data_IF_688694347211
#
_entry.id   IF_688694347211
#
_cell.length_a   1.000
_cell.length_b   1.000
_cell.length_c   1.000
_cell.angle_alpha   90.00
_cell.angle_beta   90.00
_cell.angle_gamma   90.00
#
_symmetry.space_group_name_H-M   'P 1'
#
loop_
_entity.id
_entity.type
_entity.pdbx_description
1 polymer ?
#
# COMPACT_ATOMS: atom_id res chain seq x y z
N UNK A 1 -5.14 -7.24 59.43
CA UNK A 1 -3.81 -7.26 58.12
C UNK A 1 -4.90 -8.10 56.77
N UNK A 2 -5.35 -6.77 55.64
CA UNK A 2 -4.43 -5.33 55.12
C UNK A 2 -3.16 -5.78 54.37
N UNK A 3 -3.60 -5.98 53.26
CA UNK A 3 -2.79 -6.11 52.37
C UNK A 3 -2.43 -7.61 51.71
N UNK A 4 -3.28 -7.91 50.94
CA UNK A 4 -2.33 -9.03 49.60
C UNK A 4 -3.42 -8.94 48.84
N UNK A 5 -2.83 -8.41 47.17
CA UNK A 5 -3.44 -8.39 46.14
C UNK A 5 -3.56 -7.55 45.58
N UNK A 6 -2.74 -6.64 45.58
CA UNK A 6 -3.03 -4.88 44.77
C UNK A 6 -1.31 -4.84 44.19
N UNK A 7 -0.88 -6.01 43.29
CA UNK A 7 0.25 -6.77 42.59
C UNK A 7 -0.40 -6.53 41.67
N UNK A 8 -1.75 -7.00 40.90
CA UNK A 8 -1.57 -7.37 39.57
C UNK A 8 -2.26 -6.23 38.09
N UNK A 9 -1.43 -4.99 38.68
CA UNK A 9 -2.00 -3.78 37.66
C UNK A 9 -1.06 -3.62 36.69
N UNK A 10 0.50 -4.24 37.10
CA UNK A 10 1.25 -3.16 36.21
C UNK A 10 1.59 -3.80 34.86
N UNK A 11 1.60 -5.43 34.57
CA UNK A 11 2.02 -6.56 34.01
C UNK A 11 1.28 -6.32 32.40
N UNK A 12 0.23 -5.52 32.71
CA UNK A 12 -0.56 -5.86 31.18
C UNK A 12 -1.48 -4.53 30.60
N UNK A 13 -0.24 -3.91 30.44
CA UNK A 13 -0.43 -2.23 29.52
C UNK A 13 0.53 -2.07 28.45
N UNK A 14 1.53 -3.20 28.03
CA UNK A 14 2.19 -3.29 27.04
C UNK A 14 1.87 -3.69 25.28
N UNK A 15 0.48 -3.90 25.42
CA UNK A 15 0.44 -3.93 23.98
C UNK A 15 -0.22 -3.07 23.46
N UNK A 16 0.29 -1.68 23.54
CA UNK A 16 0.39 -1.01 22.52
C UNK A 16 0.79 -0.62 21.51
N UNK A 17 0.72 -2.32 19.95
CA UNK A 17 1.33 -2.57 19.39
C UNK A 17 0.50 -1.44 18.37
N UNK A 18 1.40 -0.09 18.02
CA UNK A 18 0.94 0.69 16.99
C UNK A 18 1.74 0.22 16.56
N UNK A 19 0.76 -0.46 15.28
CA UNK A 19 0.89 -1.26 14.09
C UNK A 19 1.90 0.06 13.27
N UNK A 20 2.56 0.30 13.39
CA UNK A 20 3.69 1.06 11.96
C UNK A 20 3.23 0.02 10.64
N UNK A 21 2.94 0.87 9.70
CA UNK A 21 2.78 0.07 8.63
C UNK A 21 3.93 0.90 8.36
N UNK A 22 4.49 0.13 8.08
CA UNK A 22 5.83 0.70 7.24
C UNK A 22 5.83 0.74 6.13
N UNK A 23 5.46 2.05 5.86
CA UNK A 23 5.07 2.22 4.28
C UNK A 23 6.52 2.41 3.60
N UNK A 24 6.90 1.97 2.44
CA UNK A 24 7.79 1.37 1.26
C UNK A 24 8.12 3.24 1.14
N UNK A 25 9.18 3.24 0.91
CA UNK A 25 9.79 4.65 0.72
C UNK A 25 8.90 4.94 -1.31
N UNK A 26 8.70 5.99 -1.60
CA UNK A 26 8.45 6.35 -3.08
C UNK A 26 9.21 5.78 -3.72
N UNK A 27 8.90 4.65 -4.56
CA UNK A 27 9.77 4.64 -6.01
C UNK A 27 9.32 4.11 -6.99
N UNK A 28 9.00 5.53 -7.77
CA UNK A 28 8.80 5.59 -9.49
C UNK A 28 8.94 4.69 -10.51
N UNK A 29 10.41 3.54 -9.99
CA UNK A 29 10.51 2.61 -10.87
C UNK A 29 10.22 1.09 -10.39
N UNK A 30 9.17 1.04 -9.33
CA UNK A 30 8.77 0.31 -8.28
C UNK A 30 8.05 -0.97 -9.61
N UNK A 31 8.27 -1.76 -9.83
CA UNK A 31 7.65 -2.87 -10.73
C UNK A 31 6.26 -2.98 -9.94
N UNK A 32 4.76 -3.71 -11.26
CA UNK A 32 3.87 -3.95 -10.63
C UNK A 32 3.74 -5.26 -10.89
N UNK A 33 3.94 -5.69 -9.63
CA UNK A 33 3.36 -7.22 -8.99
C UNK A 33 2.11 -7.89 -9.13
N UNK A 34 1.31 -6.42 -8.86
CA UNK A 34 -0.37 -6.74 -8.85
C UNK A 34 -1.33 -6.01 -9.96
N UNK A 35 -2.36 -6.85 -10.41
CA UNK A 35 -2.84 -6.33 -11.69
C UNK A 35 -4.20 -5.35 -11.00
N UNK A 36 -4.24 -5.42 -10.13
CA UNK A 36 -5.39 -4.56 -9.19
C UNK A 36 -5.57 -3.11 -9.60
N UNK A 37 -6.45 -2.50 -10.31
CA UNK A 37 -7.35 -1.08 -10.45
C UNK A 37 -6.00 -0.38 -9.14
N UNK A 38 -6.34 -0.61 -7.76
CA UNK A 38 -6.13 -0.05 -6.90
C UNK A 38 -4.87 0.45 -6.64
N UNK A 39 -3.57 -0.84 -6.94
CA UNK A 39 -2.52 -0.78 -6.51
C UNK A 39 -1.94 -0.32 -8.28
N UNK A 40 -1.96 -0.40 -9.01
CA UNK A 40 -1.76 0.47 -9.92
C UNK A 40 -1.97 2.11 -10.27
N UNK A 41 -3.08 3.03 -9.42
CA UNK A 41 -3.09 4.04 -8.99
C UNK A 41 -2.25 4.54 -7.91
N UNK A 42 -1.91 3.71 -7.03
CA UNK A 42 -0.82 4.08 -6.09
C UNK A 42 0.87 4.22 -6.80
N UNK A 43 0.99 3.31 -7.87
CA UNK A 43 2.05 3.21 -8.48
C UNK A 43 2.12 4.67 -9.41
N UNK A 44 1.21 4.56 -10.01
CA UNK A 44 1.05 6.12 -10.67
C UNK A 44 1.12 7.36 -9.73
N UNK A 45 0.77 7.36 -8.30
CA UNK A 45 1.11 8.43 -7.26
C UNK A 45 2.72 8.41 -7.21
N UNK A 46 3.40 7.43 -6.90
CA UNK A 46 4.68 7.28 -6.62
C UNK A 46 5.45 7.84 -8.27
N UNK A 47 5.18 7.54 -9.70
CA UNK A 47 5.53 7.82 -10.34
C UNK A 47 5.26 9.20 -10.85
N UNK A 48 4.32 10.03 -10.34
CA UNK A 48 3.85 11.69 -10.58
C UNK A 48 4.68 12.27 -9.26
N UNK A 49 5.01 11.71 -8.25
CA UNK A 49 5.90 11.83 -7.10
C UNK A 49 7.37 12.31 -7.45
N UNK A 50 7.61 11.02 -8.86
CA UNK A 50 9.18 11.03 -9.66
C UNK A 50 10.26 10.88 -8.07
N UNK A 51 11.58 11.56 -8.95
CA UNK A 51 12.32 10.76 -7.94
C UNK A 51 14.00 11.90 -8.61
N UNK A 52 14.42 12.20 -7.26
CA UNK A 52 15.64 13.10 -8.13
C UNK A 52 17.03 12.12 -8.45
N UNK A 53 16.75 10.95 -8.88
CA UNK A 53 17.65 10.35 -9.57
C UNK A 53 17.04 10.46 -11.65
N UNK A 54 15.70 10.58 -11.95
CA UNK A 54 15.77 10.23 -12.88
C UNK A 54 15.53 11.75 -13.36
N UNK A 55 16.21 11.93 -14.61
CA UNK A 55 15.94 12.70 -15.64
C UNK A 55 14.17 13.42 -16.07
N UNK A 56 14.08 14.55 -16.27
CA UNK A 56 12.61 14.96 -16.74
C UNK A 56 12.06 14.47 -18.03
N UNK A 57 12.57 13.76 -18.54
CA UNK A 57 12.18 12.90 -20.23
C UNK A 57 12.02 11.31 -19.42
N UNK A 58 13.11 10.83 -18.52
CA UNK A 58 12.61 9.54 -17.68
C UNK A 58 11.55 9.63 -16.72
N UNK A 59 11.06 10.44 -16.06
CA UNK A 59 10.09 10.98 -15.45
C UNK A 59 8.99 10.72 -16.16
N UNK A 60 8.91 11.69 -17.56
CA UNK A 60 7.77 11.55 -18.53
C UNK A 60 7.17 10.12 -18.81
N UNK A 61 8.45 9.75 -19.17
CA UNK A 61 8.30 8.21 -19.50
C UNK A 61 7.41 7.47 -18.87
N UNK A 62 7.91 7.56 -17.71
CA UNK A 62 7.37 6.51 -15.75
C UNK A 62 5.83 6.90 -16.11
N UNK A 63 6.02 7.96 -15.90
CA UNK A 63 4.44 8.46 -15.52
C UNK A 63 3.47 7.94 -16.74
N UNK A 64 3.94 7.96 -18.23
CA UNK A 64 3.74 7.26 -19.26
C UNK A 64 3.08 6.24 -18.88
N UNK A 65 3.65 5.72 -19.05
CA UNK A 65 3.72 3.95 -18.82
C UNK A 65 2.81 3.47 -17.98
N UNK A 66 3.32 4.41 -16.38
CA UNK A 66 1.92 4.10 -15.51
C UNK A 66 0.64 4.46 -15.59
N UNK A 67 0.50 5.39 -16.65
CA UNK A 67 -1.08 5.98 -17.01
C UNK A 67 -1.58 4.49 -17.49
N UNK A 68 -1.10 4.16 -18.78
CA UNK A 68 -1.22 2.84 -19.28
C UNK A 68 -1.38 1.88 -18.54
N UNK A 69 -0.89 1.55 -17.62
CA UNK A 69 -1.18 0.32 -16.75
C UNK A 69 -2.38 0.62 -15.63
N UNK A 70 -2.52 1.80 -15.41
CA UNK A 70 -3.52 1.91 -15.02
C UNK A 70 -5.09 2.21 -15.56
N UNK A 71 -4.95 2.67 -16.90
CA UNK A 71 -6.04 2.17 -17.88
C UNK A 71 -6.37 0.63 -17.66
N UNK A 72 -5.23 0.01 -18.28
CA UNK A 72 -5.51 -1.41 -18.41
C UNK A 72 -5.95 -2.24 -17.11
N UNK A 73 -5.29 -1.72 -15.54
CA UNK A 73 -5.89 -2.86 -14.57
C UNK A 73 -7.56 -2.17 -14.37
N UNK A 74 -7.87 -0.61 -14.58
CA UNK A 74 -9.00 -0.43 -13.95
C UNK A 74 -10.24 -0.81 -14.91
N UNK A 75 -9.81 -0.74 -16.55
CA UNK A 75 -10.65 -1.22 -18.02
C UNK A 75 -10.78 -2.84 -16.90
N UNK A 76 -10.36 -3.38 -17.12
CA UNK A 76 -10.11 -5.10 -16.89
C UNK A 76 -11.22 -5.12 -15.42
N UNK A 77 -10.33 -4.74 -14.20
CA UNK A 77 -11.22 -4.83 -12.92
C UNK A 77 -12.85 -4.11 -13.32
N UNK A 78 -13.15 -3.21 -14.04
CA UNK A 78 -14.25 -3.22 -14.22
C UNK A 78 -15.24 -3.85 -14.70
N UNK A 79 -14.61 -5.01 -15.90
CA UNK A 79 -15.49 -5.79 -16.38
C UNK A 79 -15.31 -7.01 -15.58
N UNK A 80 -14.49 -7.20 -14.21
CA UNK A 80 -14.26 -8.27 -13.38
C UNK A 80 -15.30 -8.32 -12.63
N UNK A 81 -16.17 -7.30 -12.73
CA UNK A 81 -17.47 -7.32 -11.37
C UNK A 81 -18.32 -8.60 -11.65
N UNK A 82 -18.11 -9.47 -12.37
CA UNK A 82 -18.94 -10.70 -12.03
C UNK A 82 -18.28 -11.30 -11.37
N UNK A 83 -17.02 -11.39 -10.22
CA UNK A 83 -16.47 -12.13 -9.48
C UNK A 83 -16.69 -11.52 -7.91
N UNK A 84 -17.81 -12.60 -7.44
CA UNK A 84 -17.65 -12.73 -5.72
C UNK A 84 -16.25 -11.98 -4.93
N UNK A 85 -16.45 -11.18 -4.02
CA UNK A 85 -15.45 -11.05 -3.17
C UNK A 85 -14.47 -12.34 -2.70
N UNK A 86 -13.25 -12.47 -3.11
CA UNK A 86 -12.50 -13.37 -2.41
C UNK A 86 -12.30 -13.04 -0.83
N UNK A 87 -12.02 -14.64 0.21
CA UNK A 87 -12.51 -14.19 1.50
C UNK A 87 -10.83 -13.76 1.96
N UNK A 88 -10.98 -12.83 2.83
CA UNK A 88 -9.58 -12.48 3.22
C UNK A 88 -9.09 -13.39 4.43
N UNK A 89 -8.60 -13.87 4.03
CA UNK A 89 -7.35 -14.92 5.03
C UNK A 89 -7.27 -14.44 5.98
N UNK A 90 -7.39 -13.84 7.33
CA UNK A 90 -6.92 -13.60 8.60
C UNK A 90 -5.81 -14.37 9.12
#
# INVERSE_FOLDING_TARGET
MKTTRLFFAVVVFCFSIFGAKASMPVNPDRPYSETTCSYAIERLKEAVAGSPLQSRKEQQRTVQYATEQVERACLEDAGRTDKPPKPQRK
#
